data_IF_133478019454
#
_entry.id   IF_133478019454
#
_cell.length_a   1.000
_cell.length_b   1.000
_cell.length_c   1.000
_cell.angle_alpha   90.00
_cell.angle_beta   90.00
_cell.angle_gamma   90.00
#
_symmetry.space_group_name_H-M   'P 1'
#
loop_
_entity.id
_entity.type
_entity.pdbx_description
1 polymer ?
#
# COMPACT_ATOMS: atom_id res chain seq x y z
N UNK A 1 -1.15 19.89 15.13
CA UNK A 1 -1.04 18.81 14.55
C UNK A 1 0.35 18.48 13.32
N UNK A 2 1.17 17.94 14.16
CA UNK A 2 2.41 18.58 13.08
C UNK A 2 2.18 17.60 11.70
N UNK A 3 2.84 18.33 10.65
CA UNK A 3 2.58 18.08 8.97
C UNK A 3 3.33 16.57 9.26
N UNK A 4 4.57 16.32 9.86
CA UNK A 4 5.42 15.13 9.83
C UNK A 4 4.39 13.93 10.35
N UNK A 5 3.68 14.11 11.37
CA UNK A 5 2.85 12.94 11.57
C UNK A 5 1.72 12.24 10.69
N UNK A 6 1.24 13.69 9.69
CA UNK A 6 0.23 13.37 8.86
C UNK A 6 0.97 12.10 7.77
N UNK A 7 2.10 12.87 7.04
CA UNK A 7 2.84 12.22 6.28
C UNK A 7 3.16 10.81 6.60
N UNK A 8 3.44 10.42 7.61
CA UNK A 8 4.03 9.17 8.66
C UNK A 8 2.77 8.53 8.67
N UNK A 9 1.80 8.81 9.00
CA UNK A 9 0.05 7.98 8.78
C UNK A 9 0.17 7.87 7.38
N UNK A 10 0.34 8.60 6.75
CA UNK A 10 -0.60 8.52 5.18
C UNK A 10 0.91 7.02 4.62
N UNK A 11 1.74 7.06 4.75
CA UNK A 11 2.61 5.95 4.36
C UNK A 11 2.17 4.96 5.30
N UNK A 12 2.10 5.02 6.49
CA UNK A 12 2.31 3.65 7.44
C UNK A 12 0.80 3.11 6.57
N UNK A 13 -0.40 3.58 6.07
CA UNK A 13 -1.27 3.20 5.60
C UNK A 13 -1.15 2.76 4.27
N UNK A 14 -0.20 3.07 3.34
CA UNK A 14 -0.07 2.66 2.46
C UNK A 14 1.04 1.29 2.47
N UNK A 15 2.01 1.28 3.14
CA UNK A 15 2.71 0.34 3.61
C UNK A 15 1.77 -0.79 3.93
N UNK A 16 0.86 -0.63 4.59
CA UNK A 16 -0.14 -2.00 4.98
C UNK A 16 -0.86 -1.95 3.88
N UNK A 17 -1.22 -1.31 3.40
CA UNK A 17 -1.87 -1.46 1.92
C UNK A 17 -1.60 -2.61 1.11
N UNK A 18 -0.31 -2.39 0.66
CA UNK A 18 0.88 -3.11 0.03
C UNK A 18 0.96 -4.52 1.00
N UNK A 19 1.45 -4.42 1.76
CA UNK A 19 1.52 -5.63 2.52
C UNK A 19 -0.08 -6.73 2.71
N UNK A 20 -0.77 -5.89 2.87
CA UNK A 20 -2.34 -6.52 2.31
C UNK A 20 -2.38 -7.34 0.91
N UNK A 21 -1.97 -6.89 -0.24
CA UNK A 21 -1.97 -7.50 -1.24
C UNK A 21 -0.81 -8.22 -1.22
N UNK A 22 0.13 -8.39 -0.47
CA UNK A 22 1.33 -9.02 -0.56
C UNK A 22 0.94 -10.49 -0.04
N UNK A 23 0.01 -10.67 1.29
CA UNK A 23 -0.59 -11.49 1.87
C UNK A 23 -1.31 -12.36 1.56
N UNK A 24 -2.48 -11.07 0.42
CA UNK A 24 -3.80 -11.65 -0.72
C UNK A 24 -2.84 -12.75 -1.43
N UNK A 25 -1.49 -12.32 -1.76
CA UNK A 25 -1.24 -13.26 -3.06
C UNK A 25 -0.67 -15.03 -2.58
N UNK A 26 -0.52 -15.33 -0.88
CA UNK A 26 -0.41 -15.96 -0.38
C UNK A 26 1.38 -16.10 0.23
N UNK A 27 1.30 -14.90 0.36
CA UNK A 27 2.50 -14.32 1.08
C UNK A 27 2.65 -15.24 2.60
N UNK A 28 3.62 -16.14 2.92
CA UNK A 28 3.19 -16.89 4.74
C UNK A 28 3.50 -15.59 6.05
N UNK A 29 2.66 -15.89 6.43
CA UNK A 29 2.99 -14.23 7.61
C UNK A 29 3.80 -14.47 8.63
N UNK A 30 4.88 -15.21 8.46
CA UNK A 30 6.28 -15.01 9.12
C UNK A 30 7.36 -14.24 8.26
N UNK A 31 6.78 -13.69 6.92
CA UNK A 31 7.37 -12.81 5.72
C UNK A 31 6.89 -11.51 5.90
N UNK A 32 5.48 -11.57 6.23
CA UNK A 32 4.87 -10.44 6.17
C UNK A 32 5.21 -9.16 6.71
N UNK A 33 6.33 -9.33 7.74
CA UNK A 33 7.12 -8.19 8.70
C UNK A 33 8.26 -7.99 8.34
N UNK A 34 8.59 -8.91 7.31
CA UNK A 34 10.01 -8.49 6.47
C UNK A 34 9.31 -7.57 5.49
N UNK A 35 8.45 -7.81 4.58
CA UNK A 35 7.66 -7.07 3.41
C UNK A 35 7.54 -6.20 4.17
N UNK A 36 6.95 -5.89 5.23
CA UNK A 36 6.34 -4.10 5.32
C UNK A 36 7.73 -3.44 5.93
N UNK A 37 8.66 -3.77 6.81
CA UNK A 37 9.95 -3.35 6.75
C UNK A 37 10.56 -3.12 5.37
N UNK A 38 10.71 -3.69 4.39
CA UNK A 38 11.25 -3.46 3.33
C UNK A 38 10.67 -2.51 2.58
N UNK A 39 9.15 -2.88 1.98
CA UNK A 39 8.77 -1.80 2.10
C UNK A 39 8.70 -0.43 2.21
N UNK A 40 8.37 -0.55 3.64
CA UNK A 40 8.63 1.00 4.33
C UNK A 40 10.47 1.47 4.09
N UNK A 41 11.30 0.35 4.42
CA UNK A 41 13.10 1.17 3.72
C UNK A 41 12.93 2.01 2.25
N UNK A 42 12.29 1.08 1.18
CA UNK A 42 12.19 1.61 0.03
C UNK A 42 11.34 2.55 0.03
N UNK A 43 10.34 3.08 0.95
CA UNK A 43 9.55 4.74 1.02
C UNK A 43 10.51 5.46 1.49
N UNK A 44 11.31 5.49 2.40
CA UNK A 44 12.11 5.81 3.29
C UNK A 44 13.47 6.65 2.21
N UNK A 45 14.20 5.67 1.79
CA UNK A 45 15.22 5.70 0.85
C UNK A 45 14.76 6.76 -0.42
N UNK A 46 13.66 6.04 -1.06
CA UNK A 46 13.57 7.12 -2.40
C UNK A 46 13.19 8.18 -1.83
N UNK A 47 13.97 8.89 -2.80
CA UNK A 47 13.48 10.61 -3.51
C UNK A 47 12.29 11.56 -3.52
N UNK A 48 12.11 12.24 -2.85
CA UNK A 48 10.30 12.69 -2.77
C UNK A 48 10.04 13.08 -4.10
N UNK A 49 10.42 12.78 -5.41
CA UNK A 49 9.32 13.12 -6.72
C UNK A 49 9.56 11.55 -7.05
N UNK A 50 10.38 10.47 -6.46
CA UNK A 50 10.12 9.03 -6.66
C UNK A 50 8.88 8.33 -5.56
N UNK A 51 8.80 9.10 -4.59
CA UNK A 51 8.12 8.44 -3.58
C UNK A 51 6.67 8.98 -3.85
N UNK A 52 6.44 10.85 -3.97
CA UNK A 52 4.72 10.79 -5.23
C UNK A 52 4.42 9.81 -6.11
N UNK A 53 5.31 10.02 -7.19
CA UNK A 53 4.86 9.23 -8.13
C UNK A 53 4.70 7.73 -7.62
N UNK A 54 5.22 6.91 -6.96
CA UNK A 54 4.49 5.99 -6.61
C UNK A 54 3.42 5.69 -5.99
N UNK A 55 3.50 6.79 -4.62
CA UNK A 55 2.13 6.77 -4.30
C UNK A 55 0.84 7.21 -5.07
N UNK A 56 1.05 7.97 -5.88
CA UNK A 56 -0.40 8.34 -7.10
C UNK A 56 -0.58 7.10 -7.65
N UNK A 57 0.72 6.38 -8.12
CA UNK A 57 0.17 4.73 -9.01
C UNK A 57 -0.37 4.23 -7.69
N UNK A 58 -0.13 3.97 -6.60
CA UNK A 58 -0.49 3.06 -5.73
C UNK A 58 -1.85 2.86 -5.60
N UNK A 59 -2.13 4.57 -5.33
CA UNK A 59 -3.57 4.99 -5.23
C UNK A 59 -4.46 4.41 -6.36
N UNK A 60 -4.32 5.13 -7.67
CA UNK A 60 -5.12 4.71 -8.72
C UNK A 60 -5.11 3.23 -8.62
N UNK A 61 -4.20 2.38 -8.90
CA UNK A 61 -4.22 0.89 -8.98
C UNK A 61 -4.70 0.34 -7.69
N UNK A 62 -5.06 0.21 -6.50
CA UNK A 62 -5.72 0.55 -5.45
C UNK A 62 -7.29 0.28 -5.66
N UNK A 63 -7.12 2.14 -5.71
CA UNK A 63 -8.42 2.21 -5.97
C UNK A 63 -9.68 1.93 -7.24
N UNK A 64 -9.01 1.71 -8.16
CA UNK A 64 -9.12 0.64 -9.72
C UNK A 64 -9.49 -0.70 -9.36
N UNK A 65 -8.59 -1.39 -8.32
CA UNK A 65 -8.47 -2.88 -8.05
C UNK A 65 -9.91 -3.07 -7.11
N UNK A 66 -10.38 -1.76 -6.01
CA UNK A 66 -11.17 -1.77 -5.38
C UNK A 66 -12.29 -1.57 -5.60
N UNK A 67 -12.43 -1.12 -6.64
CA UNK A 67 -13.91 -0.50 -7.44
C UNK A 67 -14.38 -1.92 -8.52
N UNK A 68 -12.84 -1.98 -8.89
CA UNK A 68 -13.12 -4.08 -9.71
C UNK A 68 -13.65 -5.01 -8.76
N UNK A 69 -13.16 -5.04 -7.40
CA UNK A 69 -13.50 -6.27 -6.23
C UNK A 69 -14.51 -6.09 -6.12
N UNK A 70 -15.70 -4.83 -5.94
CA UNK A 70 -16.58 -4.31 -5.74
C UNK A 70 -17.42 -4.41 -6.66
N UNK A 71 -17.14 -4.46 -7.87
CA UNK A 71 -18.16 -4.35 -9.09
C UNK A 71 -18.27 -6.04 -9.52
N UNK A 72 -17.31 -7.14 -9.15
CA UNK A 72 -17.35 -8.15 -9.32
C UNK A 72 -18.16 -9.29 -8.26
N UNK A 73 -18.18 -8.24 -6.67
CA UNK A 73 -18.50 -9.11 -5.73
C UNK A 73 -20.23 -8.41 -5.73
N UNK A 74 -20.66 -7.66 -6.88
CA UNK A 74 -21.79 -6.91 -7.21
C UNK A 74 -22.62 -8.35 -8.14
N UNK A 75 -21.82 -8.84 -9.21
CA UNK A 75 -21.98 -9.34 -10.20
C UNK A 75 -21.95 -10.81 -9.51
N UNK A 76 -21.61 -11.45 -8.27
CA UNK A 76 -21.83 -12.47 -8.12
C UNK A 76 -23.04 -13.05 -7.35
N UNK A 77 -24.00 -12.13 -7.00
CA UNK A 77 -25.46 -12.12 -6.71
C UNK A 77 -26.17 -12.67 -7.45
#
# INVERSE_FOLDING_TARGET
MDMMSNETLALATLVAAYVGVAKGFGLKAKWANLAAVGIAAIFVLAPDVVRQKIIEISVVGLSATGTYQLAKKREGK
#
